data_IF_493698645413
#
_entry.id   IF_493698645413
#
_cell.length_a   1.000
_cell.length_b   1.000
_cell.length_c   1.000
_cell.angle_alpha   90.00
_cell.angle_beta   90.00
_cell.angle_gamma   90.00
#
_symmetry.space_group_name_H-M   'P 1'
#
loop_
_entity.id
_entity.type
_entity.pdbx_description
1 polymer ?
#
# COMPACT_ATOMS: atom_id res chain seq x y z
N UNK A 1 36.63 -10.63 16.54
CA UNK A 1 35.55 -10.78 15.23
C UNK A 1 35.51 -9.99 14.18
N UNK A 2 35.98 -9.69 12.97
CA UNK A 2 35.47 -8.77 12.10
C UNK A 2 34.46 -8.75 11.60
N UNK A 3 33.48 -7.86 11.95
CA UNK A 3 32.41 -7.69 11.36
C UNK A 3 32.33 -7.39 9.92
N UNK A 4 31.70 -8.44 9.13
CA UNK A 4 31.83 -8.01 7.50
C UNK A 4 30.82 -6.70 7.92
N UNK A 5 31.58 -6.12 6.70
CA UNK A 5 30.61 -5.09 6.06
C UNK A 5 29.39 -5.54 5.70
N UNK A 6 28.11 -5.01 5.79
CA UNK A 6 26.82 -5.21 4.57
C UNK A 6 27.65 -4.91 3.41
N UNK A 7 26.72 -6.05 2.70
CA UNK A 7 26.86 -6.24 1.08
C UNK A 7 26.62 -4.67 0.33
N UNK A 8 24.91 -4.64 0.76
CA UNK A 8 24.53 -3.88 0.46
C UNK A 8 23.88 -2.61 1.42
N UNK A 9 23.91 -1.64 0.96
CA UNK A 9 23.23 -0.63 2.37
C UNK A 9 22.31 0.45 1.60
N UNK A 10 21.88 1.23 2.45
CA UNK A 10 20.96 2.70 1.49
C UNK A 10 20.60 3.70 3.04
N UNK A 11 20.54 4.76 2.80
CA UNK A 11 20.31 5.82 3.66
C UNK A 11 18.99 5.85 3.65
N UNK A 12 18.08 6.04 5.15
CA UNK A 12 17.02 6.09 5.23
C UNK A 12 17.25 7.50 6.34
N UNK A 13 15.92 8.30 6.27
CA UNK A 13 15.90 9.65 7.58
C UNK A 13 15.75 9.09 8.32
N UNK A 14 16.59 9.73 9.63
CA UNK A 14 16.07 9.49 11.09
C UNK A 14 14.85 9.54 11.70
N UNK A 15 14.39 9.15 12.72
CA UNK A 15 13.24 9.12 13.58
C UNK A 15 13.62 10.74 13.96
N UNK A 16 12.43 11.53 13.73
CA UNK A 16 12.52 13.03 14.46
C UNK A 16 12.32 12.78 15.95
N UNK A 17 13.27 12.94 16.75
CA UNK A 17 12.39 13.52 18.29
C UNK A 17 11.36 14.57 17.85
N UNK A 18 10.79 14.51 19.34
CA UNK A 18 10.08 15.34 19.58
C UNK A 18 10.22 16.40 20.33
N UNK A 19 10.73 17.96 19.53
CA UNK A 19 11.21 18.73 20.12
C UNK A 19 12.79 19.49 18.91
N UNK A 20 13.41 18.83 18.21
CA UNK A 20 14.20 19.55 17.17
C UNK A 20 13.34 20.01 16.02
N UNK A 21 14.15 21.86 16.08
CA UNK A 21 13.89 22.80 14.89
C UNK A 21 14.28 22.00 13.73
N UNK A 22 13.55 22.37 12.19
CA UNK A 22 14.07 21.83 10.60
C UNK A 22 15.37 22.79 10.55
N UNK A 23 16.35 22.04 10.59
CA UNK A 23 17.51 22.84 10.07
C UNK A 23 18.44 21.77 9.25
N UNK A 24 18.83 22.04 8.18
CA UNK A 24 19.34 21.56 6.69
C UNK A 24 19.60 19.95 6.85
N UNK A 25 19.06 19.82 5.76
CA UNK A 25 18.29 17.96 5.79
C UNK A 25 18.95 17.25 5.26
N UNK A 26 20.33 17.41 5.04
CA UNK A 26 21.56 16.74 4.40
C UNK A 26 22.01 15.82 6.03
N UNK A 27 22.03 16.30 6.94
CA UNK A 27 22.51 15.93 8.42
C UNK A 27 21.95 15.04 8.86
N UNK A 28 20.63 14.07 8.29
CA UNK A 28 19.82 13.43 9.30
C UNK A 28 19.43 11.75 8.36
N UNK A 29 20.73 11.42 7.65
CA UNK A 29 20.17 10.14 7.35
C UNK A 29 21.24 9.07 7.54
N UNK A 30 20.73 8.12 8.11
CA UNK A 30 21.59 7.17 8.53
C UNK A 30 21.82 6.01 7.38
N UNK A 31 22.81 5.44 7.69
CA UNK A 31 23.32 4.39 6.86
C UNK A 31 22.68 2.99 7.11
N UNK A 32 22.19 2.50 6.33
CA UNK A 32 21.78 0.91 7.05
C UNK A 32 21.63 -0.26 6.24
N UNK A 33 21.74 -1.02 6.78
CA UNK A 33 22.09 -2.23 5.69
C UNK A 33 21.24 -2.53 4.86
N UNK A 34 20.92 -3.28 3.90
CA UNK A 34 20.00 -3.89 2.89
C UNK A 34 19.91 -5.52 3.12
N UNK A 35 19.37 -6.58 3.67
CA UNK A 35 19.44 -7.32 3.26
C UNK A 35 18.43 -8.87 2.41
N UNK A 36 19.56 -9.05 1.78
CA UNK A 36 18.50 -10.27 0.88
C UNK A 36 18.01 -11.22 1.28
N UNK A 37 16.86 -11.79 1.49
CA UNK A 37 16.64 -12.74 2.56
C UNK A 37 15.56 -13.76 1.84
N UNK A 38 16.41 -14.90 1.68
CA UNK A 38 16.02 -16.31 1.20
C UNK A 38 15.79 -17.37 2.84
N UNK A 39 15.66 -16.92 3.87
CA UNK A 39 15.20 -18.04 4.76
C UNK A 39 14.80 -16.94 6.11
N UNK A 40 13.57 -17.64 6.82
CA UNK A 40 13.19 -17.25 7.83
C UNK A 40 13.45 -16.38 8.90
N UNK A 41 15.32 -17.01 9.24
CA UNK A 41 15.92 -17.20 10.46
C UNK A 41 17.05 -15.89 10.24
N UNK A 42 16.62 -15.22 8.77
CA UNK A 42 17.04 -13.68 8.54
C UNK A 42 16.48 -12.67 8.76
N UNK A 43 15.34 -12.80 9.20
CA UNK A 43 14.14 -12.02 9.56
C UNK A 43 14.38 -11.65 10.81
N UNK A 44 14.16 -10.26 11.36
CA UNK A 44 13.56 -9.72 13.22
C UNK A 44 12.50 -10.71 13.24
N UNK A 45 13.23 -11.43 14.64
CA UNK A 45 12.26 -12.60 15.43
C UNK A 45 10.59 -11.60 16.05
N UNK A 46 10.98 -10.22 16.34
CA UNK A 46 9.50 -9.49 16.54
C UNK A 46 8.46 -8.97 15.42
N UNK A 47 9.07 -9.47 14.12
CA UNK A 47 8.78 -9.45 13.12
C UNK A 47 7.94 -10.77 12.25
N UNK A 48 8.57 -12.34 13.20
CA UNK A 48 7.93 -13.40 12.76
C UNK A 48 7.23 -13.67 14.01
N UNK A 49 7.06 -13.26 14.99
CA UNK A 49 6.57 -13.54 16.80
C UNK A 49 5.79 -11.56 16.69
N UNK A 50 4.75 -11.77 16.09
CA UNK A 50 4.26 -10.28 16.78
C UNK A 50 3.35 -10.24 17.93
N UNK A 51 4.05 -9.28 18.78
CA UNK A 51 3.10 -9.51 20.14
C UNK A 51 2.72 -8.12 20.46
N UNK A 52 1.36 -8.42 21.54
CA UNK A 52 0.93 -7.07 22.42
C UNK A 52 2.48 -6.38 22.98
N UNK A 53 3.11 -7.01 23.51
CA UNK A 53 4.19 -5.66 24.26
C UNK A 53 4.86 -5.06 22.86
N UNK A 54 5.01 -5.99 22.20
CA UNK A 54 6.35 -5.11 20.90
C UNK A 54 5.51 -4.85 19.45
N UNK A 55 4.68 -3.41 19.25
CA UNK A 55 4.10 -2.60 18.22
C UNK A 55 5.10 -2.42 17.50
N UNK A 56 5.24 -2.67 16.38
CA UNK A 56 5.73 -2.51 15.20
C UNK A 56 5.03 -1.75 14.23
N UNK A 57 6.14 -0.36 13.74
CA UNK A 57 5.50 0.34 12.25
C UNK A 57 6.73 -0.36 11.43
N UNK A 58 6.46 -1.15 9.98
CA UNK A 58 7.69 -0.97 9.13
C UNK A 58 6.78 -0.43 7.49
N UNK A 59 7.74 0.16 7.06
CA UNK A 59 7.50 0.42 5.51
C UNK A 59 7.62 -1.19 4.61
N UNK A 60 6.78 -0.73 3.95
CA UNK A 60 5.81 -2.28 3.16
C UNK A 60 5.67 -2.27 1.55
N UNK A 61 6.33 -3.04 1.04
CA UNK A 61 5.69 -3.19 -0.74
C UNK A 61 6.39 -4.44 -1.31
N UNK A 62 5.67 -4.75 -2.22
CA UNK A 62 5.96 -5.34 -3.34
C UNK A 62 6.33 -5.31 -4.56
N UNK A 63 6.98 -6.46 -5.16
CA UNK A 63 7.44 -6.34 -6.76
C UNK A 63 7.61 -7.41 -7.24
N UNK A 64 6.69 -7.75 -8.47
CA UNK A 64 6.74 -8.90 -9.59
C UNK A 64 6.24 -8.45 -10.74
N UNK A 65 6.01 -9.81 -11.83
CA UNK A 65 5.53 -9.85 -12.96
C UNK A 65 3.81 -9.85 -12.57
N UNK A 66 3.41 -8.39 -13.36
CA UNK A 66 1.64 -8.73 -13.95
C UNK A 66 1.44 -8.60 -11.85
N UNK A 67 2.06 -7.69 -11.33
CA UNK A 67 1.90 -8.05 -9.73
C UNK A 67 0.10 -8.01 -9.30
N UNK A 68 -0.47 -9.19 -9.28
CA UNK A 68 -2.30 -9.05 -9.05
C UNK A 68 -2.47 -10.82 -8.43
N UNK A 69 -3.79 -11.69 -8.66
CA UNK A 69 -3.84 -12.77 -8.43
C UNK A 69 -3.29 -13.98 -9.73
N UNK A 70 -3.00 -13.39 -10.70
CA UNK A 70 -2.49 -13.88 -11.65
C UNK A 70 -1.16 -14.17 -12.16
N UNK A 71 -0.41 -13.11 -11.36
CA UNK A 71 0.79 -12.73 -11.74
C UNK A 71 2.06 -13.49 -10.97
N UNK A 72 3.04 -12.77 -10.51
CA UNK A 72 4.09 -13.11 -9.82
C UNK A 72 4.93 -12.11 -8.86
N UNK A 73 4.27 -12.50 -7.52
CA UNK A 73 5.36 -11.73 -6.54
C UNK A 73 6.43 -12.47 -6.37
N UNK A 74 7.41 -11.30 -6.75
CA UNK A 74 9.02 -11.79 -6.81
C UNK A 74 9.57 -11.23 -5.69
N UNK A 75 9.36 -10.08 -5.14
CA UNK A 75 10.24 -9.43 -3.88
C UNK A 75 9.15 -8.91 -3.18
N UNK A 76 8.95 -9.10 -1.71
CA UNK A 76 8.41 -8.15 -0.38
C UNK A 76 9.08 -7.39 0.18
N UNK A 77 8.86 -6.22 0.13
CA UNK A 77 9.88 -5.46 0.66
C UNK A 77 9.59 -4.89 2.34
N UNK A 78 10.92 -4.74 3.19
CA UNK A 78 10.25 -4.34 4.64
C UNK A 78 11.28 -3.12 5.29
N UNK A 79 10.79 -2.10 5.26
CA UNK A 79 11.94 -1.19 6.05
C UNK A 79 11.01 -0.86 7.28
N UNK A 80 12.69 -1.32 8.35
CA UNK A 80 12.43 -1.11 9.48
C UNK A 80 13.11 0.35 9.93
N UNK A 81 13.51 0.87 11.24
CA UNK A 81 14.11 2.21 11.59
C UNK A 81 15.85 1.89 11.65
N UNK A 82 16.29 1.00 11.53
CA UNK A 82 17.58 0.21 11.60
C UNK A 82 18.23 -0.55 10.22
N UNK A 83 17.23 -0.94 9.65
CA UNK A 83 17.93 -2.06 8.00
C UNK A 83 16.45 -1.76 6.97
N UNK A 84 16.48 -2.60 6.20
CA UNK A 84 15.47 -3.16 4.84
C UNK A 84 15.70 -4.36 4.59
N UNK A 85 15.02 -5.13 4.59
CA UNK A 85 14.78 -6.20 4.19
C UNK A 85 13.95 -6.84 3.09
N UNK A 86 14.77 -6.98 2.29
CA UNK A 86 14.10 -7.82 0.50
C UNK A 86 14.13 -8.97 0.57
N UNK A 87 12.69 -9.81 0.91
CA UNK A 87 12.51 -11.07 1.04
C UNK A 87 11.64 -11.58 -0.38
N UNK A 88 12.86 -12.58 -0.80
CA UNK A 88 12.90 -12.64 -1.92
C UNK A 88 11.95 -14.25 -1.90
N UNK A 89 10.75 -13.68 -2.34
CA UNK A 89 9.50 -14.56 -2.75
C UNK A 89 10.12 -15.74 -3.95
N UNK A 90 10.72 -15.61 -4.81
CA UNK A 90 11.13 -17.09 -5.85
C UNK A 90 12.07 -18.15 -4.95
N UNK A 91 12.97 -17.40 -4.21
CA UNK A 91 14.27 -18.13 -3.90
C UNK A 91 13.87 -19.09 -2.69
N UNK A 92 13.29 -17.62 -1.67
CA UNK A 92 12.43 -18.47 -0.25
C UNK A 92 11.33 -18.97 -0.25
N UNK A 93 10.73 -18.95 -1.32
CA UNK A 93 9.30 -20.00 -1.53
C UNK A 93 8.16 -19.57 -0.57
N UNK A 94 7.21 -20.72 -0.82
CA UNK A 94 6.15 -20.55 0.13
C UNK A 94 6.57 -20.63 1.45
N UNK A 95 8.05 -21.37 1.89
CA UNK A 95 7.99 -21.51 3.36
C UNK A 95 8.54 -20.14 3.68
N UNK A 96 9.17 -19.63 3.34
CA UNK A 96 9.60 -18.34 3.83
C UNK A 96 8.39 -17.26 3.87
N UNK A 97 7.39 -17.34 2.65
CA UNK A 97 6.11 -16.42 2.71
C UNK A 97 5.35 -16.66 3.94
N UNK A 98 5.08 -18.04 4.12
CA UNK A 98 4.31 -18.54 5.51
C UNK A 98 4.99 -18.01 6.34
N UNK A 99 6.09 -18.29 6.71
CA UNK A 99 6.81 -17.54 7.62
C UNK A 99 6.67 -15.89 7.94
N UNK A 100 6.63 -15.40 7.37
CA UNK A 100 5.78 -13.62 6.85
C UNK A 100 4.60 -13.78 7.24
N UNK A 101 4.06 -14.42 7.16
CA UNK A 101 2.02 -14.50 7.56
C UNK A 101 1.50 -14.14 8.61
N UNK A 102 2.23 -14.33 9.69
CA UNK A 102 1.70 -13.80 11.09
C UNK A 102 2.29 -12.21 11.38
N UNK A 103 3.20 -11.80 10.84
CA UNK A 103 3.67 -10.32 10.97
C UNK A 103 2.55 -9.60 9.91
N UNK A 104 2.18 -10.02 8.61
CA UNK A 104 1.55 -9.36 7.37
C UNK A 104 -0.42 -9.70 8.38
N UNK A 105 -0.85 -10.52 8.60
CA UNK A 105 -1.75 -10.25 8.95
C UNK A 105 -1.66 -9.81 10.73
N UNK A 106 -1.59 -9.50 11.40
CA UNK A 106 -1.12 -8.90 12.83
C UNK A 106 -1.81 -7.30 12.83
N UNK A 107 -2.26 -7.47 13.99
CA UNK A 107 -2.96 -5.70 14.29
C UNK A 107 -1.66 -5.24 14.75
N UNK A 108 -0.67 -5.88 15.43
CA UNK A 108 0.38 -5.48 16.55
C UNK A 108 1.53 -4.67 15.38
N UNK A 109 1.89 -5.06 14.17
CA UNK A 109 2.36 -4.84 13.46
C UNK A 109 1.78 -3.81 12.57
N UNK A 110 2.37 -2.15 12.62
CA UNK A 110 1.86 -1.22 10.86
C UNK A 110 2.11 -1.83 9.65
N UNK A 111 1.67 -1.29 8.88
CA UNK A 111 2.22 -1.76 7.35
C UNK A 111 1.87 -0.06 6.88
N UNK A 112 3.24 0.50 6.39
CA UNK A 112 2.98 1.62 5.95
C UNK A 112 3.48 1.54 4.35
N UNK A 113 2.14 1.86 3.43
CA UNK A 113 2.29 1.08 2.17
C UNK A 113 2.21 2.62 1.20
N UNK A 114 2.07 2.22 0.03
CA UNK A 114 1.94 3.46 -1.15
C UNK A 114 0.99 2.64 -2.12
N UNK A 115 -0.14 2.84 -2.18
CA UNK A 115 -1.15 1.97 -2.89
C UNK A 115 -1.02 0.63 -2.94
N UNK A 116 -2.07 -0.06 -1.66
CA UNK A 116 -1.72 -1.54 -1.20
C UNK A 116 -2.84 -2.26 -1.48
N UNK A 117 -3.25 -1.69 -2.80
CA UNK A 117 -4.69 -2.95 -3.52
C UNK A 117 -3.80 -3.84 -3.97
N UNK A 118 -2.48 -4.04 -4.97
CA UNK A 118 -2.42 -4.94 -5.59
C UNK A 118 -1.32 -5.70 -4.87
N UNK A 119 -0.71 -5.51 -3.97
CA UNK A 119 0.02 -5.78 -3.08
C UNK A 119 -0.55 -7.10 -2.09
N UNK A 120 -1.85 -6.24 -1.72
CA UNK A 120 -2.99 -7.24 -0.88
C UNK A 120 -3.36 -8.39 -1.98
N UNK A 121 -3.67 -8.04 -3.05
CA UNK A 121 -4.29 -8.92 -4.34
C UNK A 121 -3.24 -10.07 -4.14
N UNK A 122 -1.89 -9.53 -4.74
CA UNK A 122 -0.83 -10.64 -5.01
C UNK A 122 -0.65 -11.48 -3.28
N UNK A 123 -0.45 -11.24 -2.23
CA UNK A 123 -0.56 -11.61 -0.92
C UNK A 123 -1.92 -12.86 -0.76
N UNK A 124 -2.70 -12.29 -1.41
CA UNK A 124 -3.97 -12.80 -0.98
C UNK A 124 -4.98 -14.18 -1.95
N UNK A 125 -4.27 -14.09 -2.92
CA UNK A 125 -4.42 -15.38 -3.75
C UNK A 125 -2.98 -16.37 -4.01
N UNK A 126 -1.85 -15.41 -4.20
CA UNK A 126 -0.30 -16.33 -4.33
C UNK A 126 -0.09 -17.05 -2.93
N UNK A 127 -0.28 -16.72 -1.67
CA UNK A 127 -0.51 -16.98 -0.31
C UNK A 127 -0.94 -17.43 0.63
N UNK A 128 -2.20 -16.96 0.44
CA UNK A 128 -3.52 -17.07 1.46
C UNK A 128 -3.04 -15.66 2.64
N UNK A 129 -2.50 -15.05 2.29
CA UNK A 129 -2.11 -13.68 3.28
C UNK A 129 -3.25 -12.25 3.36
N UNK A 130 -3.77 -12.27 4.02
CA UNK A 130 -4.44 -11.16 4.30
C UNK A 130 -3.94 -10.09 5.12
N UNK A 131 -3.71 -8.83 4.09
CA UNK A 131 -2.77 -7.80 4.74
C UNK A 131 -3.66 -7.45 5.75
N UNK A 132 -2.95 -7.11 7.21
CA UNK A 132 -3.88 -6.52 8.02
C UNK A 132 -3.04 -4.73 8.65
N UNK A 133 -3.92 -4.17 9.30
CA UNK A 133 -3.39 -3.17 9.61
C UNK A 133 -2.64 -2.15 9.25
N UNK A 134 -3.11 -1.55 7.94
CA UNK A 134 -1.90 -0.84 6.89
C UNK A 134 -2.76 0.45 7.28
N UNK A 135 -1.89 1.50 7.22
CA UNK A 135 -1.67 2.18 6.66
C UNK A 135 -1.17 2.88 4.99
N UNK A 136 -2.37 3.19 4.46
CA UNK A 136 -1.96 3.43 2.93
C UNK A 136 -1.14 5.13 2.89
N UNK A 137 -0.47 5.79 2.40
CA UNK A 137 -0.17 7.08 2.40
C UNK A 137 -0.70 7.59 1.32
N UNK A 138 -1.59 7.30 0.36
CA UNK A 138 -2.51 7.69 -0.57
C UNK A 138 -3.65 8.53 0.05
N UNK A 139 -3.90 7.56 1.13
CA UNK A 139 -5.52 7.77 1.98
C UNK A 139 -5.30 9.15 2.67
N UNK A 140 -4.25 9.87 3.59
CA UNK A 140 -3.78 10.92 3.67
C UNK A 140 -4.42 12.07 2.91
N UNK A 141 -5.25 12.96 4.20
CA UNK A 141 -5.54 14.16 3.38
C UNK A 141 -5.34 15.00 3.01
N UNK A 142 -3.74 15.07 3.24
CA UNK A 142 -2.87 16.21 2.49
C UNK A 142 -2.68 15.40 1.13
N UNK A 143 -2.19 14.11 0.90
CA UNK A 143 -1.93 13.21 -0.37
C UNK A 143 -3.53 13.59 -1.06
N UNK A 144 -4.72 14.07 -0.65
CA UNK A 144 -5.91 14.30 -0.91
C UNK A 144 -6.02 15.16 -1.63
N UNK A 145 -5.38 16.04 -1.03
CA UNK A 145 -5.46 17.67 -1.28
C UNK A 145 -4.77 17.98 -1.87
N UNK A 146 -3.48 18.03 -1.97
CA UNK A 146 -2.43 18.17 -2.90
C UNK A 146 -1.71 17.35 -3.47
N UNK A 147 -2.11 16.29 -3.38
CA UNK A 147 -1.46 15.09 -4.67
C UNK A 147 -0.16 14.96 -4.07
N UNK A 148 0.78 14.83 -5.05
CA UNK A 148 2.01 14.95 -5.36
C UNK A 148 2.48 16.25 -4.58
N UNK A 149 2.07 17.26 -4.97
CA UNK A 149 2.56 18.67 -4.54
C UNK A 149 2.90 18.69 -2.97
N UNK A 150 2.39 18.00 -2.09
CA UNK A 150 2.32 17.63 -0.86
C UNK A 150 3.61 17.14 -0.46
N UNK A 151 4.36 16.47 -1.29
CA UNK A 151 5.54 15.91 -1.31
C UNK A 151 6.57 16.74 -1.32
N UNK A 152 5.84 17.78 -2.73
CA UNK A 152 6.95 18.83 -3.12
C UNK A 152 7.34 20.11 -2.06
N UNK A 153 5.97 20.26 -0.96
CA UNK A 153 5.70 21.63 -0.39
C UNK A 153 6.34 21.53 0.99
N UNK A 154 7.15 19.97 1.41
CA UNK A 154 7.68 19.80 2.39
C UNK A 154 9.20 19.67 2.33
N UNK A 155 9.81 20.98 2.06
CA UNK A 155 11.45 21.44 2.04
C UNK A 155 11.96 20.27 2.80
N UNK A 156 13.20 19.40 1.93
CA UNK A 156 13.89 18.36 2.21
C UNK A 156 13.44 16.95 1.44
N UNK A 157 12.26 16.84 0.56
CA UNK A 157 11.52 16.27 -0.19
C UNK A 157 12.59 16.11 -1.82
N UNK A 158 13.64 16.35 -2.21
CA UNK A 158 14.07 16.08 -3.45
C UNK A 158 14.27 14.08 -3.06
N UNK A 159 14.43 13.53 -2.02
CA UNK A 159 14.52 12.26 -1.78
C UNK A 159 13.27 11.61 -2.05
N UNK A 160 11.91 11.81 -1.15
CA UNK A 160 10.93 11.37 -1.01
C UNK A 160 10.49 11.35 -2.67
N UNK A 161 11.07 12.17 -3.41
CA UNK A 161 10.58 11.71 -4.91
C UNK A 161 10.70 10.47 -5.33
N UNK A 162 12.01 10.11 -4.89
CA UNK A 162 12.59 8.46 -4.95
C UNK A 162 12.05 7.39 -4.58
N UNK A 163 11.12 7.25 -3.47
CA UNK A 163 10.11 6.27 -2.75
C UNK A 163 9.23 6.32 -3.23
N UNK A 164 8.07 7.17 -3.45
CA UNK A 164 6.87 7.25 -4.00
C UNK A 164 7.16 7.23 -5.92
N UNK A 165 8.13 6.84 -6.15
CA UNK A 165 8.00 6.31 -7.72
C UNK A 165 8.31 7.55 -8.53
N UNK A 166 8.37 8.98 -8.20
CA UNK A 166 8.48 9.85 -9.32
C UNK A 166 10.74 10.32 -9.27
N UNK A 167 10.63 10.29 -10.20
CA UNK A 167 12.87 10.75 -11.45
C UNK A 167 12.93 11.43 -10.45
N UNK A 168 14.16 10.50 -10.52
CA UNK A 168 15.48 10.79 -11.11
C UNK A 168 15.87 10.19 -12.45
N UNK A 169 17.05 10.21 -13.39
CA UNK A 169 16.72 10.01 -14.46
C UNK A 169 17.59 7.99 -14.33
N UNK A 170 17.50 7.84 -13.57
CA UNK A 170 17.84 6.42 -12.91
C UNK A 170 16.70 5.48 -12.56
N UNK A 171 15.71 6.17 -12.17
CA UNK A 171 14.52 5.69 -11.82
C UNK A 171 13.13 5.36 -13.22
N UNK A 172 13.89 6.60 -13.87
CA UNK A 172 13.09 6.80 -15.24
C UNK A 172 14.21 5.16 -16.38
N UNK A 173 15.18 5.19 -16.38
CA UNK A 173 16.18 4.35 -16.69
C UNK A 173 15.28 3.16 -16.24
N UNK A 174 15.05 2.35 -14.88
CA UNK A 174 14.73 1.54 -14.06
C UNK A 174 13.42 1.11 -14.68
N UNK A 175 12.51 2.21 -14.83
CA UNK A 175 10.68 1.92 -15.37
C UNK A 175 10.90 1.63 -16.96
N UNK A 176 11.76 2.06 -17.61
CA UNK A 176 12.25 2.14 -18.82
C UNK A 176 12.52 0.30 -18.99
N UNK A 177 13.24 0.09 -18.79
CA UNK A 177 13.92 -1.14 -18.00
C UNK A 177 12.61 -2.23 -17.65
N UNK A 178 12.02 -1.52 -17.17
CA UNK A 178 10.79 -2.66 -16.60
C UNK A 178 9.37 -2.90 -17.15
N UNK A 179 9.44 -1.52 -18.35
CA UNK A 179 8.46 -1.67 -19.20
C UNK A 179 9.19 -2.65 -20.62
N UNK A 180 10.37 -2.60 -21.04
CA UNK A 180 11.04 -2.97 -22.03
C UNK A 180 10.64 -4.83 -21.63
N UNK A 181 11.30 -5.37 -20.23
CA UNK A 181 11.15 -6.76 -20.03
C UNK A 181 10.15 -6.55 -18.61
N UNK A 182 9.49 -7.21 -18.88
CA UNK A 182 8.12 -7.67 -17.74
C UNK A 182 8.91 -8.88 -16.68
N UNK A 183 9.62 -9.53 -17.37
CA UNK A 183 10.40 -10.49 -16.14
C UNK A 183 11.24 -10.04 -15.52
N UNK A 184 11.55 -8.61 -15.80
CA UNK A 184 12.94 -7.44 -14.51
C UNK A 184 12.68 -8.52 -12.99
N UNK A 185 11.71 -8.53 -12.43
CA UNK A 185 11.72 -9.16 -11.09
C UNK A 185 11.82 -10.38 -10.58
N UNK A 186 12.10 -11.47 -12.16
CA UNK A 186 12.45 -13.00 -12.28
C UNK A 186 13.52 -12.83 -11.74
N UNK A 187 14.51 -12.01 -12.09
CA UNK A 187 16.19 -12.36 -12.10
C UNK A 187 16.90 -12.70 -11.25
N UNK A 188 17.89 -13.73 -10.82
CA UNK A 188 18.65 -13.97 -9.88
C UNK A 188 19.79 -14.31 -10.23
N UNK A 189 20.86 -14.26 -9.37
CA UNK A 189 21.10 -13.08 -8.17
C UNK A 189 20.29 -11.61 -8.36
N UNK A 190 19.29 -11.59 -7.23
CA UNK A 190 18.99 -9.67 -7.47
C UNK A 190 20.72 -8.92 -8.06
N UNK A 191 20.29 -8.30 -9.31
CA UNK A 191 21.30 -7.37 -9.37
C UNK A 191 21.50 -6.12 -8.40
N UNK A 192 22.39 -4.95 -7.98
CA UNK A 192 22.64 -4.35 -7.35
C UNK A 192 21.58 -2.92 -7.39
N UNK A 193 21.11 -2.69 -9.22
CA UNK A 193 19.87 -2.06 -9.65
C UNK A 193 18.99 -2.71 -8.99
N UNK A 194 18.52 -3.74 -9.35
CA UNK A 194 17.50 -4.22 -8.24
C UNK A 194 17.27 -4.23 -6.72
N UNK A 195 18.06 -4.34 -6.34
CA UNK A 195 18.34 -4.45 -4.98
C UNK A 195 18.07 -3.13 -4.27
N UNK A 196 18.73 -1.76 -5.16
CA UNK A 196 18.77 0.15 -4.88
C UNK A 196 17.13 0.18 -5.42
N UNK A 197 16.24 -0.51 -6.94
CA UNK A 197 15.19 -0.11 -6.86
C UNK A 197 14.53 -0.24 -5.63
N UNK A 198 14.19 -1.62 -5.12
CA UNK A 198 13.21 -2.13 -4.43
C UNK A 198 13.68 -1.18 -3.01
N UNK A 199 14.61 -1.64 -2.62
CA UNK A 199 14.76 -0.26 -1.26
C UNK A 199 14.60 0.91 -1.46
N UNK A 200 14.60 1.83 -2.30
CA UNK A 200 13.96 2.89 -2.62
C UNK A 200 12.89 2.93 -2.60
N UNK A 201 11.77 1.98 -3.00
CA UNK A 201 10.77 2.08 -2.24
C UNK A 201 9.59 2.60 -0.96
N UNK A 202 10.81 1.76 -0.70
CA UNK A 202 10.17 1.37 1.27
C UNK A 202 10.63 2.81 1.78
N UNK A 203 12.04 2.60 1.86
CA UNK A 203 12.83 3.50 2.53
C UNK A 203 12.62 4.90 3.27
N UNK A 204 11.52 5.65 2.56
CA UNK A 204 11.40 6.62 3.21
C UNK A 204 10.03 6.41 3.69
N UNK A 205 9.07 5.41 4.17
CA UNK A 205 7.49 5.49 4.36
C UNK A 205 7.63 5.44 5.61
N UNK A 206 8.80 5.06 6.97
CA UNK A 206 8.50 5.21 8.04
C UNK A 206 8.51 6.69 8.69
N UNK A 207 9.10 7.63 7.55
CA UNK A 207 9.17 9.06 7.60
C UNK A 207 8.06 9.91 7.15
N UNK A 208 7.88 9.38 6.35
CA UNK A 208 6.30 9.91 5.59
C UNK A 208 5.14 9.91 6.81
N UNK A 209 4.97 8.25 7.75
CA UNK A 209 4.21 8.05 8.43
C UNK A 209 4.28 8.86 9.31
N UNK A 210 5.27 9.09 10.04
CA UNK A 210 5.51 9.94 11.29
C UNK A 210 5.33 11.40 10.79
N UNK A 211 5.49 11.99 9.85
CA UNK A 211 4.89 13.40 9.56
C UNK A 211 3.30 13.72 8.76
N UNK A 212 2.94 12.07 8.49
CA UNK A 212 1.60 11.85 8.69
C UNK A 212 0.79 12.21 10.08
N UNK A 213 1.70 11.37 10.83
CA UNK A 213 0.85 11.45 11.87
C UNK A 213 1.28 12.82 13.03
N UNK A 214 1.75 13.52 12.77
CA UNK A 214 2.42 14.58 13.26
C UNK A 214 0.44 15.33 13.07
N UNK A 215 -0.12 15.65 11.91
CA UNK A 215 -1.26 16.29 11.95
C UNK A 215 -2.36 15.39 11.97
N UNK A 216 -2.76 14.49 11.97
CA UNK A 216 -4.11 13.91 12.22
C UNK A 216 -4.49 13.59 13.34
N UNK A 217 -5.83 14.26 13.55
CA UNK A 217 -7.00 14.16 14.20
C UNK A 217 -7.59 12.72 14.49
N UNK A 218 -8.06 12.30 15.51
CA UNK A 218 -8.89 11.33 15.97
C UNK A 218 -9.95 10.62 14.91
N UNK A 219 -10.48 11.75 14.33
CA UNK A 219 -11.33 11.07 12.87
C UNK A 219 -10.70 11.25 12.05
N UNK A 220 -9.33 11.36 11.34
CA UNK A 220 -8.57 11.18 10.27
C UNK A 220 -8.02 9.95 10.56
N UNK A 221 -7.51 9.72 11.98
CA UNK A 221 -6.80 8.44 11.87
C UNK A 221 -7.99 7.02 11.89
N UNK A 222 -8.94 7.21 12.13
CA UNK A 222 -10.07 6.28 12.07
C UNK A 222 -10.11 5.89 10.94
N UNK A 223 -10.17 6.96 9.83
CA UNK A 223 -10.88 7.42 8.71
C UNK A 223 -9.39 6.43 7.64
N UNK A 224 -8.50 6.65 8.19
CA UNK A 224 -6.96 6.12 7.42
C UNK A 224 -6.92 4.08 7.75
N UNK A 225 -7.49 4.05 9.21
CA UNK A 225 -7.35 2.36 9.54
C UNK A 225 -9.08 2.06 8.37
N UNK A 226 -9.88 2.66 8.78
CA UNK A 226 -11.08 1.71 7.89
C UNK A 226 -10.63 1.64 6.10
N UNK A 227 -10.25 2.76 5.26
CA UNK A 227 -10.10 2.56 4.50
C UNK A 227 -8.77 2.12 3.95
N UNK A 228 -7.84 1.94 4.72
CA UNK A 228 -6.53 1.08 4.65
C UNK A 228 -7.14 -0.56 4.79
N UNK A 229 -8.43 -0.94 5.72
CA UNK A 229 -8.45 -2.18 5.68
C UNK A 229 -9.69 -2.19 4.54
N UNK A 230 -10.40 -1.48 3.80
CA UNK A 230 -11.47 -1.74 2.65
C UNK A 230 -10.43 -1.86 1.27
N UNK A 231 -8.84 -1.01 1.11
CA UNK A 231 -8.56 -1.12 0.69
C UNK A 231 -7.28 -2.23 0.05
N UNK A 232 -7.26 -3.34 1.51
CA UNK A 232 -6.80 -4.68 1.55
C UNK A 232 -7.73 -5.41 1.19
N UNK A 233 -8.53 -5.38 1.15
CA UNK A 233 -10.00 -5.94 1.01
C UNK A 233 -10.21 -5.63 -0.90
N UNK A 234 -9.85 -4.83 -1.13
CA UNK A 234 -10.62 -4.44 -2.85
C UNK A 234 -9.35 -5.44 -3.65
N UNK A 235 -9.57 -5.80 -4.46
CA UNK A 235 -9.62 -7.18 -5.71
C UNK A 235 -9.46 -8.25 -4.90
N UNK A 236 -9.59 -8.38 -3.62
CA UNK A 236 -9.24 -9.79 -2.56
C UNK A 236 -10.73 -10.49 -2.47
N UNK A 237 -11.68 -10.55 -3.77
CA UNK A 237 -12.86 -11.20 -3.90
C UNK A 237 -13.08 -12.46 -4.00
N UNK A 238 -14.12 -13.04 -2.80
CA UNK A 238 -13.95 -14.37 -3.14
C UNK A 238 -15.30 -14.69 -2.45
N UNK A 239 -15.64 -16.19 -2.10
CA UNK A 239 -17.90 -16.00 -2.32
C UNK A 239 -18.25 -15.94 -0.89
N UNK A 240 -17.56 -15.23 -0.16
CA UNK A 240 -17.83 -15.34 1.35
C UNK A 240 -18.28 -13.91 2.03
N UNK A 241 -18.50 -13.08 1.14
CA UNK A 241 -18.50 -11.42 1.12
C UNK A 241 -17.34 -10.63 2.80
N UNK A 242 -15.80 -11.23 2.03
CA UNK A 242 -15.12 -10.66 3.25
C UNK A 242 -15.37 -11.38 4.68
N UNK A 243 -15.86 -12.52 4.69
CA UNK A 243 -16.44 -13.11 6.28
C UNK A 243 -14.93 -12.98 6.85
N UNK A 244 -14.18 -13.51 6.55
CA UNK A 244 -12.93 -13.85 6.53
C UNK A 244 -11.81 -13.33 7.14
N UNK A 245 -11.66 -11.73 6.55
CA UNK A 245 -11.18 -10.52 7.12
C UNK A 245 -11.42 -10.19 8.37
N UNK A 246 -10.20 -9.82 9.15
CA UNK A 246 -10.79 -8.70 10.76
C UNK A 246 -11.78 -7.74 10.30
N UNK A 247 -12.69 -7.61 11.14
CA UNK A 247 -13.67 -6.75 11.32
C UNK A 247 -13.42 -5.04 11.17
N UNK A 248 -13.65 -4.10 10.17
CA UNK A 248 -13.56 -3.16 10.36
C UNK A 248 -13.46 -2.19 11.69
N UNK A 249 -12.61 -1.12 11.50
CA UNK A 249 -12.25 -0.42 13.04
C UNK A 249 -13.51 0.08 13.40
N UNK A 250 -14.19 0.41 14.39
CA UNK A 250 -15.35 1.00 14.41
C UNK A 250 -15.02 2.48 14.92
N UNK A 251 -16.27 3.37 14.89
CA UNK A 251 -16.42 4.56 15.14
C UNK A 251 -15.68 5.06 16.63
N UNK A 252 -14.91 5.44 17.00
CA UNK A 252 -14.57 6.07 18.04
C UNK A 252 -15.74 7.11 19.05
N UNK A 253 -15.86 6.85 19.77
CA UNK A 253 -17.05 7.14 21.07
C UNK A 253 -16.77 8.68 21.17
N UNK A 254 -15.49 9.48 20.94
CA UNK A 254 -15.30 10.35 20.75
C UNK A 254 -15.26 11.42 20.11
N UNK A 255 -15.24 10.71 18.36
CA UNK A 255 -15.87 11.65 17.25
C UNK A 255 -17.16 11.75 17.28
N UNK A 256 -17.70 10.90 17.85
CA UNK A 256 -19.49 11.26 18.19
C UNK A 256 -19.66 12.19 18.40
N UNK A 257 -19.29 12.63 19.72
CA UNK A 257 -19.79 14.15 20.99
C UNK A 257 -19.88 15.35 20.00
N UNK A 258 -18.55 15.29 19.25
CA UNK A 258 -18.55 16.37 18.19
C UNK A 258 -19.83 16.92 17.10
N UNK A 259 -21.06 16.29 17.33
CA UNK A 259 -22.39 16.69 16.72
C UNK A 259 -22.29 16.21 15.04
N UNK A 260 -21.17 15.79 14.41
CA UNK A 260 -21.21 15.29 13.23
C UNK A 260 -20.67 13.77 12.80
N UNK A 261 -20.94 12.47 13.85
CA UNK A 261 -20.35 11.36 13.81
C UNK A 261 -20.07 11.02 12.27
N UNK A 262 -18.84 10.25 11.92
CA UNK A 262 -18.73 9.83 10.17
C UNK A 262 -19.60 8.68 9.96
N UNK A 263 -20.02 8.62 8.58
CA UNK A 263 -20.60 7.99 8.42
C UNK A 263 -19.91 6.15 8.33
N UNK A 264 -20.40 5.44 8.62
CA UNK A 264 -19.66 4.09 8.28
C UNK A 264 -19.29 4.10 6.26
N UNK A 265 -18.07 3.51 6.46
CA UNK A 265 -17.42 3.27 5.29
C UNK A 265 -17.55 2.08 4.87
N UNK A 266 -18.08 1.41 3.37
CA UNK A 266 -18.62 0.02 3.19
C UNK A 266 -17.32 -0.23 1.68
N UNK A 267 -16.56 -1.00 1.35
CA UNK A 267 -16.51 -1.75 -0.03
C UNK A 267 -18.12 -2.31 -0.25
N UNK A 268 -18.56 -1.95 -1.82
CA UNK A 268 -19.62 -2.82 -2.40
C UNK A 268 -18.78 -3.09 -3.65
N UNK A 269 -19.00 -4.20 -4.45
CA UNK A 269 -18.25 -4.69 -5.54
C UNK A 269 -19.82 -4.87 -6.23
N UNK A 270 -19.69 -4.39 -7.23
CA UNK A 270 -20.53 -4.48 -8.59
C UNK A 270 -20.27 -5.38 -9.52
N UNK A 271 -20.79 -6.47 -9.94
CA UNK A 271 -20.93 -7.17 -11.00
C UNK A 271 -21.36 -6.59 -12.65
N UNK A 272 -20.65 -6.56 -13.41
CA UNK A 272 -20.74 -5.75 -14.54
C UNK A 272 -21.21 -7.08 -15.91
N UNK A 273 -22.30 -7.60 -16.01
CA UNK A 273 -22.19 -8.20 -17.32
C UNK A 273 -21.32 -8.19 -18.66
N UNK A 274 -21.38 -9.05 -19.07
CA UNK A 274 -20.55 -8.85 -20.44
C UNK A 274 -20.94 -8.13 -21.47
N UNK A 275 -19.93 -7.59 -21.99
CA UNK A 275 -20.30 -6.21 -22.72
C UNK A 275 -20.44 -5.05 -22.30
N UNK A 276 -20.90 -4.83 -20.75
CA UNK A 276 -21.51 -3.72 -20.28
C UNK A 276 -20.50 -2.90 -19.59
N UNK A 277 -19.56 -2.96 -19.70
CA UNK A 277 -18.56 -2.38 -19.15
C UNK A 277 -18.22 -1.14 -19.80
N UNK A 278 -18.30 -1.01 -20.77
CA UNK A 278 -18.60 0.45 -21.93
C UNK A 278 -19.29 1.66 -21.62
N UNK A 279 -20.24 0.41 -21.19
CA UNK A 279 -21.97 1.53 -20.88
C UNK A 279 -21.08 2.17 -19.59
N UNK A 280 -20.88 1.32 -18.60
CA UNK A 280 -20.47 2.10 -17.28
C UNK A 280 -19.51 3.12 -16.95
N UNK A 281 -18.37 3.05 -17.71
CA UNK A 281 -17.43 3.86 -18.39
C UNK A 281 -17.83 4.99 -18.91
N UNK A 282 -18.42 4.92 -20.53
CA UNK A 282 -19.09 5.64 -21.30
C UNK A 282 -17.59 6.31 -22.28
N UNK A 283 -18.04 6.88 -23.12
CA UNK A 283 -16.99 7.43 -24.12
C UNK A 283 -16.00 8.42 -23.62
N UNK A 284 -14.90 7.94 -23.67
CA UNK A 284 -13.48 8.94 -23.11
C UNK A 284 -13.76 8.63 -21.80
N UNK A 285 -14.58 7.96 -20.97
CA UNK A 285 -14.40 7.72 -19.40
C UNK A 285 -15.84 8.98 -18.95
N UNK A 286 -16.67 9.40 -19.53
CA UNK A 286 -17.56 10.85 -19.04
C UNK A 286 -18.62 10.08 -18.67
N UNK A 287 -18.82 8.84 -18.63
CA UNK A 287 -20.31 8.89 -17.96
C UNK A 287 -19.52 8.24 -16.20
N UNK A 288 -18.29 7.54 -16.08
CA UNK A 288 -18.00 6.72 -15.05
C UNK A 288 -17.45 8.44 -14.18
N UNK A 289 -16.50 9.31 -14.92
CA UNK A 289 -16.34 10.93 -14.44
C UNK A 289 -17.99 11.46 -13.93
N UNK A 290 -18.82 11.64 -14.49
CA UNK A 290 -19.89 12.44 -14.30
C UNK A 290 -20.55 11.55 -12.79
N UNK A 291 -20.34 9.92 -12.74
CA UNK A 291 -20.59 9.49 -11.22
C UNK A 291 -19.80 9.67 -10.21
N UNK A 292 -18.53 9.84 -10.49
CA UNK A 292 -17.67 10.23 -8.87
C UNK A 292 -17.85 11.64 -9.13
N UNK A 293 -18.28 11.89 -9.69
CA UNK A 293 -18.31 13.92 -9.21
C UNK A 293 -19.82 13.85 -8.51
N UNK A 294 -20.11 13.05 -9.02
CA UNK A 294 -22.13 13.35 -8.26
C UNK A 294 -22.05 12.23 -7.17
N UNK A 295 -21.15 11.44 -6.76
CA UNK A 295 -21.44 10.61 -5.45
C UNK A 295 -19.86 10.71 -4.54
N UNK A 296 -19.78 11.26 -3.19
CA UNK A 296 -18.55 11.73 -2.28
C UNK A 296 -17.94 10.07 -2.11
N UNK A 297 -17.78 8.94 -3.29
CA UNK A 297 -17.58 7.17 -3.31
C UNK A 297 -16.11 7.53 -4.14
N UNK A 298 -15.44 6.98 -3.72
CA UNK A 298 -14.16 6.06 -4.80
C UNK A 298 -14.73 5.16 -5.46
N UNK A 299 -14.38 5.02 -6.64
CA UNK A 299 -14.99 4.28 -7.67
C UNK A 299 -13.55 3.94 -8.49
N UNK A 300 -13.26 2.71 -8.27
CA UNK A 300 -12.70 1.53 -8.98
C UNK A 300 -12.67 0.74 -9.92
N UNK A 301 -12.25 1.12 -10.89
CA UNK A 301 -12.70 -0.35 -12.42
C UNK A 301 -12.16 -1.23 -12.17
N UNK A 302 -12.31 -2.93 -12.47
CA UNK A 302 -11.89 -3.76 -13.10
C UNK A 302 -10.86 -3.70 -14.36
N UNK A 303 -9.76 -4.87 -14.52
CA UNK A 303 -9.82 -4.90 -15.41
C UNK A 303 -7.92 -4.62 -15.85
N UNK A 304 -7.25 -3.97 -16.35
CA UNK A 304 -5.63 -3.75 -16.29
C UNK A 304 -5.48 -3.39 -14.66
N UNK A 305 -6.48 -3.23 -13.55
CA UNK A 305 -6.27 -2.98 -12.23
C UNK A 305 -6.96 -3.89 -11.21
N UNK A 306 -8.02 -4.77 -11.99
CA UNK A 306 -8.91 -5.77 -11.26
C UNK A 306 -9.71 -6.75 -11.75
N UNK A 307 -10.04 -8.05 -11.31
CA UNK A 307 -11.29 -8.70 -11.86
C UNK A 307 -11.55 -7.80 -12.73
N UNK A 308 -11.72 -8.02 -14.40
CA UNK A 308 -12.35 -7.22 -15.54
C UNK A 308 -14.35 -7.20 -15.48
N UNK A 309 -14.88 -7.68 -14.95
CA UNK A 309 -16.00 -8.21 -14.65
C UNK A 309 -16.80 -7.29 -13.70
N UNK A 310 -16.17 -6.51 -12.79
CA UNK A 310 -16.38 -6.01 -11.54
C UNK A 310 -15.98 -4.54 -11.44
N UNK A 311 -16.42 -3.65 -10.64
CA UNK A 311 -16.89 -2.51 -10.13
C UNK A 311 -16.33 -2.56 -8.85
N UNK A 312 -15.66 -1.62 -8.25
CA UNK A 312 -15.59 -1.84 -6.89
C UNK A 312 -15.69 -0.11 -6.15
N UNK A 313 -16.37 0.15 -5.29
CA UNK A 313 -16.57 1.08 -4.56
C UNK A 313 -16.85 1.51 -3.02
N UNK A 314 -16.50 2.38 -2.71
CA UNK A 314 -15.62 2.41 -1.63
C UNK A 314 -15.87 4.29 -1.03
N UNK A 315 -16.73 4.00 -0.01
CA UNK A 315 -17.31 5.45 0.51
C UNK A 315 -18.27 5.12 1.60
N UNK A 316 -18.42 6.39 2.13
CA UNK A 316 -19.71 6.48 3.11
C UNK A 316 -21.40 5.28 2.07
N UNK A 317 -21.80 5.07 3.08
CA UNK A 317 -22.65 4.12 2.74
C UNK A 317 -23.84 4.36 1.96
N UNK A 318 -24.17 5.99 2.75
CA UNK A 318 -24.92 6.17 1.06
C UNK A 318 -24.75 6.85 -0.18
N UNK A 319 -23.25 7.16 -0.07
CA UNK A 319 -22.92 7.67 -1.00
C UNK A 319 -22.89 6.33 -2.23
N UNK A 320 -22.21 5.12 -1.65
CA UNK A 320 -21.90 3.86 -2.48
C UNK A 320 -23.09 3.09 -2.92
N UNK A 321 -24.31 3.49 -1.99
CA UNK A 321 -25.59 3.01 -2.39
C UNK A 321 -26.10 4.15 -3.80
N UNK A 322 -25.95 5.28 -3.74
CA UNK A 322 -25.83 6.33 -4.47
C UNK A 322 -25.34 5.97 -6.01
N UNK A 323 -23.84 5.41 -5.88
CA UNK A 323 -23.06 5.12 -6.92
C UNK A 323 -23.52 4.10 -7.83
N UNK A 324 -24.16 2.71 -6.82
CA UNK A 324 -24.09 1.38 -6.99
C UNK A 324 -25.41 1.25 -8.15
N UNK A 325 -26.52 2.58 -7.35
CA UNK A 325 -27.88 2.79 -8.44
C UNK A 325 -27.65 3.72 -9.46
N UNK A 326 -26.95 4.67 -9.78
CA UNK A 326 -26.05 5.26 -11.23
C UNK A 326 -25.74 4.14 -11.82
N UNK A 327 -24.40 2.92 -11.32
CA UNK A 327 -24.03 1.99 -12.01
C UNK A 327 -24.97 1.10 -12.64
N UNK A 328 -25.67 0.57 -12.19
CA UNK A 328 -26.75 -0.90 -12.46
C UNK A 328 -27.51 0.08 -13.36
N UNK A 329 -28.14 1.32 -13.23
CA UNK A 329 -28.59 1.94 -14.46
C UNK A 329 -28.36 1.88 -15.72
N UNK A 330 -27.56 1.89 -15.73
CA UNK A 330 -26.26 1.81 -17.00
C UNK A 330 -25.69 0.78 -17.61
N UNK A 331 -26.56 0.06 -16.78
CA UNK A 331 -25.90 -1.67 -16.93
C UNK A 331 -27.14 -2.34 -17.96
N UNK A 332 -28.57 -1.51 -17.27
CA UNK A 332 -29.97 -2.00 -17.98
C UNK A 332 -29.84 -1.75 -19.83
N UNK A 333 -30.32 -2.65 -20.36
CA UNK A 333 -30.67 -2.38 -21.88
C UNK A 333 -32.03 -1.50 -21.72
N UNK A 334 -31.95 -0.52 -22.37
CA UNK A 334 -32.80 0.10 -23.10
C UNK A 334 -33.83 -0.14 -24.40
#
# INVERSE_FOLDING_TARGET
>A
MASSRPLHQTKIPLPLDPGDKPLDHEAHLTLVPIHVVTHASQLPTEFLEPSVESKLVIGFDCEGVDLCRHGTLCIMQLAFPDAIYLVDAIQGGEMLMRACKPALESSYITKVVHDCKRDSEALYFQFGIKLNNVVDTQLSPEYQQYGMAWFNSHAGVRDLRLSIGISYLEKEEVRVLLRQDPKFWTYRPLSELMVRAAADDVRFLLYIYHKMMEKLNQRSLWYLAVRGALYCRCFCINDNDSADWPSLPPIPDNVVIDGNAPEEEILSVLDVPPGKMGRVIGRKGAVILSIKESCNAEILMGGSKGPPDKVFIIGPVKQVRKAEAMLRGRMLDM
#
